data_IF_034112056201
#
_entry.id   IF_034112056201
#
_cell.length_a   1.000
_cell.length_b   1.000
_cell.length_c   1.000
_cell.angle_alpha   90.00
_cell.angle_beta   90.00
_cell.angle_gamma   90.00
#
_symmetry.space_group_name_H-M   'P 1'
#
loop_
_entity.id
_entity.type
_entity.pdbx_description
1 polymer ?
#
# COMPACT_ATOMS: atom_id res chain seq x y z
N UNK A 1 -0.33 11.46 -13.64
CA UNK A 1 0.85 11.09 -12.83
C UNK A 1 1.37 10.10 -12.65
N UNK A 2 2.58 10.05 -13.08
CA UNK A 2 3.19 8.38 -12.99
C UNK A 2 2.99 7.73 -12.00
N UNK A 3 2.55 6.25 -11.91
CA UNK A 3 3.07 5.47 -10.87
C UNK A 3 3.90 4.92 -10.60
N UNK A 4 4.42 5.55 -10.09
CA UNK A 4 6.29 4.46 -10.24
C UNK A 4 6.38 3.58 -8.83
N UNK A 5 6.41 2.45 -9.76
CA UNK A 5 6.42 1.24 -9.50
C UNK A 5 8.05 0.86 -8.87
N UNK A 6 8.49 0.17 -7.64
CA UNK A 6 9.71 -0.26 -7.39
C UNK A 6 10.07 -1.32 -6.84
N UNK A 7 11.20 -2.08 -7.77
CA UNK A 7 11.07 -3.78 -8.08
C UNK A 7 11.04 -4.02 -5.97
N UNK A 8 10.83 -5.71 -5.66
CA UNK A 8 10.82 -5.78 -4.28
C UNK A 8 12.76 -5.82 -3.40
N UNK A 9 13.56 -5.97 -4.68
CA UNK A 9 14.97 -5.88 -3.97
C UNK A 9 15.13 -4.41 -3.76
N UNK A 10 14.88 -3.28 -4.26
CA UNK A 10 15.19 -2.11 -4.32
C UNK A 10 14.62 -1.25 -3.08
N UNK A 11 13.23 -1.71 -2.38
CA UNK A 11 12.65 -1.31 -1.59
C UNK A 11 13.23 -2.17 -0.05
N UNK A 12 13.41 -3.19 -0.51
CA UNK A 12 14.30 -4.11 0.59
C UNK A 12 15.64 -2.97 1.31
N UNK A 13 16.28 -3.03 0.17
CA UNK A 13 17.53 -2.26 0.66
C UNK A 13 17.13 -0.73 0.99
N UNK A 14 16.31 -0.22 0.54
CA UNK A 14 15.84 1.34 1.05
C UNK A 14 15.02 1.21 2.23
N UNK A 15 14.35 0.01 2.68
CA UNK A 15 13.69 -0.05 4.21
C UNK A 15 14.75 -0.66 5.23
N UNK A 16 15.91 -1.28 4.21
CA UNK A 16 16.45 -1.96 5.67
C UNK A 16 16.23 -3.31 5.88
N UNK A 17 15.33 -3.69 5.54
CA UNK A 17 14.58 -5.33 5.51
C UNK A 17 14.75 -6.03 4.49
N UNK A 18 15.21 -7.21 5.06
CA UNK A 18 15.18 -9.17 3.92
C UNK A 18 14.36 -8.81 3.47
N UNK A 19 15.46 -9.27 1.94
CA UNK A 19 14.10 -9.29 1.03
C UNK A 19 13.27 -9.96 1.14
N UNK A 20 13.40 -11.58 1.80
CA UNK A 20 12.65 -12.59 1.93
C UNK A 20 11.33 -12.14 3.37
N UNK A 21 11.70 -10.86 4.25
CA UNK A 21 10.61 -10.60 5.23
C UNK A 21 9.66 -9.69 4.29
N UNK A 22 10.10 -8.82 3.57
CA UNK A 22 9.72 -8.09 2.67
C UNK A 22 8.56 -8.95 1.71
N UNK A 23 8.91 -10.12 1.07
CA UNK A 23 8.32 -11.14 0.03
C UNK A 23 7.58 -11.41 0.62
N UNK A 24 7.20 -11.84 2.02
CA UNK A 24 6.63 -12.66 3.32
C UNK A 24 5.55 -11.86 3.44
N UNK A 25 5.68 -10.50 3.50
CA UNK A 25 4.86 -9.37 3.83
C UNK A 25 3.78 -8.98 2.59
N UNK A 26 4.38 -9.14 1.57
CA UNK A 26 3.55 -9.02 0.10
C UNK A 26 2.76 -10.25 0.13
N UNK A 27 2.71 -11.42 0.49
CA UNK A 27 2.57 -13.15 0.31
C UNK A 27 1.46 -12.90 1.21
N UNK A 28 1.68 -12.28 2.73
CA UNK A 28 0.31 -12.55 3.46
C UNK A 28 -0.01 -10.79 3.57
N UNK A 29 -0.48 -9.73 2.40
CA UNK A 29 -1.29 -9.03 2.22
C UNK A 29 -1.09 -7.66 3.19
N UNK A 30 0.55 -7.62 3.60
CA UNK A 30 0.52 -6.86 4.95
C UNK A 30 1.44 -5.81 3.83
N UNK A 31 1.55 -5.99 2.76
CA UNK A 31 2.12 -4.74 2.11
C UNK A 31 1.65 -4.98 0.35
N UNK A 32 1.26 -3.90 -0.19
CA UNK A 32 0.17 -4.45 -1.71
C UNK A 32 1.51 -3.77 -2.21
N UNK A 33 1.05 -4.43 -3.59
CA UNK A 33 2.27 -4.63 -4.81
C UNK A 33 1.31 -4.94 -5.57
N UNK A 34 2.00 -4.75 -7.13
CA UNK A 34 1.15 -4.34 -8.64
C UNK A 34 2.51 -4.99 -9.69
N UNK A 35 2.12 -5.32 -10.31
CA UNK A 35 3.28 -5.80 -11.72
C UNK A 35 3.41 -4.67 -12.17
N UNK A 36 4.61 -4.56 -12.56
CA UNK A 36 4.98 -3.46 -13.81
C UNK A 36 4.65 -4.28 -15.45
N UNK A 37 5.11 -3.61 -16.20
CA UNK A 37 4.60 -3.42 -17.71
C UNK A 37 5.79 -4.85 -18.22
N UNK A 38 6.51 -5.46 -17.37
CA UNK A 38 7.12 -6.40 -17.88
C UNK A 38 7.00 -7.22 -16.83
N UNK A 39 5.96 -7.51 -15.85
CA UNK A 39 5.57 -8.71 -15.32
C UNK A 39 6.43 -8.49 -13.26
N UNK A 40 7.60 -7.81 -13.52
CA UNK A 40 8.29 -7.82 -12.25
C UNK A 40 7.34 -7.41 -11.15
N UNK A 41 7.34 -8.17 -10.21
CA UNK A 41 6.65 -7.51 -8.92
C UNK A 41 7.13 -6.90 -7.91
N UNK A 42 6.62 -5.14 -8.09
CA UNK A 42 6.46 -4.17 -7.52
C UNK A 42 5.70 -3.19 -5.98
N UNK A 43 6.38 -2.32 -5.39
CA UNK A 43 5.18 -2.00 -4.42
C UNK A 43 5.85 -0.71 -5.01
N UNK A 44 4.50 -0.08 -5.03
CA UNK A 44 4.51 1.22 -5.47
C UNK A 44 5.13 2.53 -4.50
N UNK A 45 5.99 2.88 -4.98
CA UNK A 45 7.17 4.34 -4.09
C UNK A 45 6.00 5.10 -3.36
N UNK A 46 4.87 5.45 -3.37
CA UNK A 46 3.79 6.01 -2.84
C UNK A 46 3.80 4.92 -1.26
N UNK A 47 3.82 3.80 -1.40
CA UNK A 47 3.83 3.26 0.08
C UNK A 47 4.53 3.64 1.16
N UNK A 48 5.92 4.25 0.57
CA UNK A 48 7.29 4.66 0.80
C UNK A 48 6.90 5.91 1.88
N UNK A 49 7.41 6.07 2.82
CA UNK A 49 7.51 7.16 4.28
C UNK A 49 8.92 7.74 4.04
N UNK A 50 9.86 8.75 3.91
CA UNK A 50 10.55 9.05 5.13
C UNK A 50 10.72 9.93 6.25
N UNK A 51 10.75 9.04 7.26
CA UNK A 51 10.62 9.82 8.50
C UNK A 51 12.08 9.52 9.51
N UNK A 52 12.51 10.14 10.77
CA UNK A 52 13.22 9.98 11.31
C UNK A 52 14.76 9.65 10.68
N UNK A 53 15.09 9.99 9.58
CA UNK A 53 16.61 9.81 8.79
C UNK A 53 16.14 8.90 7.82
N UNK A 54 14.97 7.76 7.95
CA UNK A 54 15.05 6.37 7.17
C UNK A 54 13.63 6.19 6.42
N UNK A 55 14.03 5.26 5.78
CA UNK A 55 12.94 4.98 4.80
C UNK A 55 11.65 3.89 5.40
N UNK A 56 10.57 4.42 5.74
CA UNK A 56 9.97 3.38 6.27
C UNK A 56 8.65 3.08 5.43
N UNK A 57 7.35 1.94 5.31
CA UNK A 57 6.46 2.35 5.02
C UNK A 57 5.32 2.73 5.51
N UNK A 58 4.26 3.94 4.71
CA UNK A 58 3.41 4.70 5.64
C UNK A 58 2.19 4.30 6.59
N UNK A 59 2.60 4.58 7.73
CA UNK A 59 1.67 4.37 9.03
C UNK A 59 0.28 3.63 8.59
N UNK A 60 -0.22 3.03 8.73
CA UNK A 60 -1.43 2.31 8.98
C UNK A 60 -1.73 1.56 7.76
N UNK A 61 -0.57 1.45 6.88
CA UNK A 61 -1.24 0.94 5.62
C UNK A 61 -1.36 -0.70 5.37
N UNK A 62 -0.47 -1.20 6.59
CA UNK A 62 -1.15 -2.99 6.65
C UNK A 62 -2.59 -2.91 7.44
N UNK A 63 -2.85 -2.35 8.18
CA UNK A 63 -4.01 -2.50 8.45
C UNK A 63 -5.47 -1.77 7.89
N UNK A 64 -4.84 -1.04 6.67
CA UNK A 64 -5.85 -0.59 5.73
C UNK A 64 -6.27 -1.85 4.72
N UNK A 65 -5.04 -2.10 4.05
CA UNK A 65 -4.70 -3.44 3.43
C UNK A 65 -5.88 -4.63 4.07
N UNK A 66 -5.63 -4.61 5.40
CA UNK A 66 -6.47 -6.07 6.24
C UNK A 66 -7.81 -5.75 5.86
N UNK A 67 -8.31 -3.93 5.95
CA UNK A 67 -9.72 -4.21 6.13
C UNK A 67 -10.01 -4.41 5.01
N UNK A 68 -9.52 -3.96 3.86
CA UNK A 68 -9.56 -3.77 2.29
C UNK A 68 -9.90 -5.50 2.14
N UNK A 69 -9.13 -6.36 2.55
CA UNK A 69 -9.40 -7.44 2.09
C UNK A 69 -10.32 -8.01 3.22
N UNK A 70 -10.41 -8.12 4.52
CA UNK A 70 -11.97 -8.37 5.03
C UNK A 70 -13.08 -8.35 4.17
N UNK A 71 -12.97 -7.17 3.54
CA UNK A 71 -13.94 -6.49 2.54
C UNK A 71 -14.28 -7.15 1.31
N UNK A 72 -13.33 -8.29 0.88
CA UNK A 72 -13.49 -8.93 -0.23
C UNK A 72 -12.39 -9.02 -1.09
N UNK A 73 -11.73 -7.60 -1.39
CA UNK A 73 -10.76 -7.35 -2.33
C UNK A 73 -9.31 -8.04 -1.82
N UNK A 74 -9.24 -8.60 -3.30
CA UNK A 74 -7.52 -8.83 -3.34
C UNK A 74 -6.47 -8.05 -3.43
N UNK A 75 -5.23 -8.32 -3.09
CA UNK A 75 -4.36 -7.62 -2.51
C UNK A 75 -4.02 -6.54 -4.18
N UNK A 76 -4.22 -6.49 -5.68
CA UNK A 76 -3.94 -5.62 -6.36
C UNK A 76 -5.39 -4.77 -6.45
N UNK A 77 -6.33 -5.21 -6.35
CA UNK A 77 -7.64 -4.71 -5.88
C UNK A 77 -7.26 -3.24 -4.93
N UNK A 78 -6.97 -4.24 -4.04
CA UNK A 78 -6.74 -3.19 -2.23
C UNK A 78 -5.49 -1.81 -2.71
N UNK A 79 -4.63 -2.60 -3.71
CA UNK A 79 -3.39 -1.87 -3.95
C UNK A 79 -3.73 -0.70 -4.89
N UNK A 80 -4.71 -1.16 -5.55
CA UNK A 80 -5.08 0.00 -6.89
C UNK A 80 -5.97 1.13 -6.27
N UNK A 81 -7.32 0.97 -5.38
CA UNK A 81 -7.75 1.72 -4.32
C UNK A 81 -6.90 2.16 -3.54
N UNK A 82 -6.33 2.32 -2.67
CA UNK A 82 -5.04 2.79 -2.26
C UNK A 82 -4.28 4.22 -2.74
N UNK A 83 -3.96 3.58 -4.18
CA UNK A 83 -2.99 4.87 -5.10
C UNK A 83 -4.62 5.17 -5.85
N UNK A 84 -4.90 5.41 -6.34
CA UNK A 84 -6.44 5.89 -6.84
C UNK A 84 -7.72 6.30 -6.20
N UNK A 85 -7.97 5.96 -5.46
CA UNK A 85 -9.48 5.74 -4.67
C UNK A 85 -10.70 5.54 -5.24
N UNK A 86 -11.78 5.95 -5.37
CA UNK A 86 -13.10 5.60 -5.95
C UNK A 86 -13.96 7.09 -6.20
N UNK A 87 -15.27 6.35 -6.50
CA UNK A 87 -16.29 8.33 -6.38
C UNK A 87 -16.34 8.07 -4.61
N UNK A 88 -16.00 7.11 -4.55
CA UNK A 88 -16.55 7.44 -2.45
C UNK A 88 -15.30 7.98 -1.54
N UNK A 89 -14.32 8.04 -2.17
CA UNK A 89 -13.48 9.00 -1.31
C UNK A 89 -12.95 9.94 -1.72
N UNK A 90 -12.58 11.02 -1.20
CA UNK A 90 -12.74 12.18 -2.19
C UNK A 90 -10.65 12.09 -1.93
N UNK A 91 -10.04 12.40 -3.07
CA UNK A 91 -8.38 12.49 -3.22
C UNK A 91 -8.21 10.78 -3.57
N UNK A 92 -6.65 10.62 -3.15
CA UNK A 92 -6.23 9.43 -2.83
C UNK A 92 -5.81 9.21 -1.54
N UNK A 93 -6.32 7.58 -1.35
CA UNK A 93 -6.10 7.21 0.17
C UNK A 93 -5.09 7.22 0.68
N UNK A 94 -4.05 6.61 0.09
CA UNK A 94 -2.90 7.03 0.10
C UNK A 94 -2.16 8.30 0.78
N UNK A 95 -2.58 9.11 0.40
CA UNK A 95 -2.47 10.46 0.44
C UNK A 95 -2.70 10.72 2.16
N UNK A 96 -4.69 10.47 2.10
CA UNK A 96 -4.80 10.42 3.89
C UNK A 96 -4.07 9.70 4.54
N UNK A 97 -3.99 8.62 4.41
CA UNK A 97 -3.05 7.45 5.22
C UNK A 97 -1.59 9.07 5.47
N UNK A 98 -0.57 9.11 4.89
CA UNK A 98 0.16 9.61 4.67
C UNK A 98 -0.10 10.57 5.80
N UNK A 99 -0.79 11.86 6.00
CA UNK A 99 -1.85 12.71 6.86
C UNK A 99 -1.72 11.79 8.08
N UNK A 100 -1.46 11.11 8.34
CA UNK A 100 -2.56 10.20 9.70
C UNK A 100 -3.78 9.84 9.72
N UNK A 101 -4.64 10.57 8.49
CA UNK A 101 -6.16 9.91 8.42
C UNK A 101 -6.74 8.74 8.06
N UNK A 102 -5.89 7.74 9.18
CA UNK A 102 -6.04 6.62 8.99
C UNK A 102 -7.61 5.67 9.46
N UNK A 103 -8.05 6.49 10.41
CA UNK A 103 -9.19 6.56 10.95
C UNK A 103 -10.41 7.06 9.86
N UNK A 104 -10.13 7.93 9.05
CA UNK A 104 -10.88 8.17 8.03
C UNK A 104 -11.40 7.11 7.17
N UNK A 105 -9.91 6.82 6.18
CA UNK A 105 -9.25 5.68 5.60
C UNK A 105 -10.26 4.38 5.48
N UNK A 106 -10.04 3.96 6.78
CA UNK A 106 -10.34 2.41 7.25
C UNK A 106 -12.23 2.76 7.49
N UNK A 107 -12.71 3.69 8.01
CA UNK A 107 -14.20 4.06 7.93
C UNK A 107 -14.56 3.51 6.49
N UNK A 108 -13.93 4.21 5.31
CA UNK A 108 -14.75 4.34 4.01
C UNK A 108 -14.20 2.91 3.44
N UNK A 109 -13.19 2.41 3.90
CA UNK A 109 -12.63 0.78 3.14
C UNK A 109 -13.38 -0.37 3.94
N UNK A 110 -14.40 0.32 4.91
CA UNK A 110 -15.15 -0.41 5.23
C UNK A 110 -16.72 -0.60 4.70
N UNK A 111 -17.13 0.39 4.19
CA UNK A 111 -18.41 0.97 3.51
C UNK A 111 -18.49 0.13 2.19
N UNK A 112 -17.11 -0.24 1.58
CA UNK A 112 -16.93 -1.03 0.42
C UNK A 112 -17.13 -2.41 0.72
N UNK A 113 -17.21 -3.22 1.80
CA UNK A 113 -17.36 -4.23 2.53
C UNK A 113 -18.98 -4.68 2.30
N UNK A 114 -19.72 -3.95 2.11
CA UNK A 114 -21.48 -4.03 1.98
C UNK A 114 -22.46 -3.79 0.61
#
# INVERSE_FOLDING_TARGET
MSKKLLPLPDVSEMLSVPYSRLRSAVREGRVGALRSENGVLCIPEDFLSFQDGSWTLVDGLSGTLTVLQDAGMDLVQATTWLLEGDDTFVGRPIDALKQGRKKQVNSYARSLAF
#
